data_IF_638671443171
#
_entry.id   IF_638671443171
#
_cell.length_a   1.000
_cell.length_b   1.000
_cell.length_c   1.000
_cell.angle_alpha   90.00
_cell.angle_beta   90.00
_cell.angle_gamma   90.00
#
_symmetry.space_group_name_H-M   'P 1'
#
loop_
_entity.id
_entity.type
_entity.pdbx_description
1 polymer ?
#
# COMPACT_ATOMS: atom_id res chain seq x y z
N UNK A 1 -11.48 7.70 53.61
CA UNK A 1 -12.47 8.11 52.28
C UNK A 1 -11.18 7.73 51.25
N UNK A 2 -11.21 6.73 50.94
CA UNK A 2 -10.35 6.77 49.36
C UNK A 2 -10.19 7.72 48.75
N UNK A 3 -9.21 8.78 48.57
CA UNK A 3 -9.30 9.91 47.42
C UNK A 3 -9.67 9.56 46.12
N UNK A 4 -10.96 10.28 45.50
CA UNK A 4 -11.92 9.79 44.49
C UNK A 4 -10.77 10.22 43.34
N UNK A 5 -10.44 9.58 42.60
CA UNK A 5 -9.43 10.11 41.38
C UNK A 5 -9.98 10.86 40.44
N UNK A 6 -9.72 11.69 39.69
CA UNK A 6 -10.27 12.75 39.22
C UNK A 6 -10.41 12.17 37.26
N UNK A 7 -10.95 12.87 36.40
CA UNK A 7 -10.95 11.81 35.33
C UNK A 7 -9.59 12.04 34.57
N UNK A 8 -8.86 13.78 34.96
CA UNK A 8 -7.86 13.82 34.38
C UNK A 8 -6.58 13.08 34.97
N UNK A 9 -6.14 12.71 36.15
CA UNK A 9 -4.98 11.54 36.86
C UNK A 9 -5.60 10.79 35.97
N UNK A 10 -6.88 10.01 35.57
CA UNK A 10 -7.10 9.23 34.70
C UNK A 10 -6.35 8.99 33.80
N UNK A 11 -6.93 9.56 32.63
CA UNK A 11 -6.28 10.15 31.51
C UNK A 11 -4.89 10.28 31.15
N UNK A 12 -4.53 11.06 32.32
CA UNK A 12 -3.04 10.84 32.40
C UNK A 12 -2.04 9.68 32.33
N UNK A 13 -3.03 8.94 33.62
CA UNK A 13 -2.19 7.34 33.58
C UNK A 13 -2.11 6.71 32.34
N UNK A 14 -3.63 6.69 31.81
CA UNK A 14 -4.00 5.44 30.17
C UNK A 14 -3.37 5.77 29.26
N UNK A 15 -2.90 7.03 28.95
CA UNK A 15 -1.99 7.65 27.75
C UNK A 15 -0.53 7.14 27.88
N UNK A 16 0.09 6.64 26.58
CA UNK A 16 1.42 6.79 26.51
C UNK A 16 2.16 8.08 26.45
N UNK A 17 3.88 7.67 26.64
CA UNK A 17 4.97 8.72 26.41
C UNK A 17 4.98 9.40 25.63
N UNK A 18 5.79 8.70 25.02
CA UNK A 18 6.71 8.16 23.77
C UNK A 18 5.40 8.47 22.18
N UNK A 19 6.30 8.52 20.98
CA UNK A 19 5.43 8.37 19.60
C UNK A 19 5.56 7.29 19.54
N UNK A 20 4.13 6.17 18.87
CA UNK A 20 3.79 5.11 18.24
C UNK A 20 5.00 4.74 17.33
N UNK A 21 5.28 3.67 17.55
CA UNK A 21 6.15 3.10 16.66
C UNK A 21 6.26 1.67 15.59
N UNK A 22 6.72 1.42 15.09
CA UNK A 22 6.72 0.31 14.68
C UNK A 22 7.43 -0.73 14.81
N UNK A 23 7.20 -1.82 15.60
CA UNK A 23 8.16 -2.55 16.53
C UNK A 23 8.27 -3.56 15.20
N UNK A 24 7.75 -4.36 14.21
CA UNK A 24 8.14 -5.36 13.51
C UNK A 24 7.05 -5.45 12.33
N UNK A 25 7.54 -6.33 11.30
CA UNK A 25 6.96 -6.01 9.97
C UNK A 25 6.78 -7.37 9.06
N UNK A 26 5.52 -7.81 9.01
CA UNK A 26 5.78 -9.47 8.59
C UNK A 26 4.56 -9.17 7.04
N UNK A 27 5.35 -9.77 6.07
CA UNK A 27 5.06 -9.75 4.36
C UNK A 27 5.01 -11.38 4.01
N UNK A 28 3.52 -11.62 3.37
CA UNK A 28 3.43 -12.82 2.80
C UNK A 28 2.69 -12.59 1.20
N UNK A 29 2.70 -13.45 0.73
CA UNK A 29 2.47 -13.63 -1.27
C UNK A 29 1.64 -15.25 -0.88
N UNK A 30 0.56 -15.10 -1.96
CA UNK A 30 0.23 -16.46 -2.27
C UNK A 30 1.46 -16.96 -3.35
N UNK A 31 1.44 -18.62 -3.18
CA UNK A 31 2.65 -19.38 -3.67
C UNK A 31 2.88 -19.03 -5.48
N UNK A 32 1.43 -19.21 -6.38
CA UNK A 32 1.52 -18.77 -7.38
C UNK A 32 2.15 -17.34 -7.51
N UNK A 33 2.98 -17.64 -8.31
CA UNK A 33 3.87 -16.52 -9.14
C UNK A 33 3.99 -16.44 -11.06
N UNK A 34 3.20 -15.10 -11.23
CA UNK A 34 3.30 -14.92 -12.53
C UNK A 34 4.08 -13.83 -13.34
N UNK A 35 4.73 -13.75 -14.12
CA UNK A 35 6.08 -13.36 -14.70
C UNK A 35 5.07 -12.25 -15.27
N UNK A 36 5.69 -11.10 -15.66
CA UNK A 36 4.70 -9.93 -16.21
C UNK A 36 4.61 -10.21 -18.40
N UNK A 37 6.01 -10.63 -18.35
CA UNK A 37 6.18 -11.01 -19.70
C UNK A 37 5.60 -12.46 -20.42
N UNK A 38 5.10 -13.29 -19.66
CA UNK A 38 4.24 -14.05 -20.14
C UNK A 38 2.98 -13.83 -19.68
N UNK A 39 2.55 -12.72 -18.94
CA UNK A 39 1.01 -12.52 -18.63
C UNK A 39 -0.02 -12.20 -19.69
N UNK A 40 0.31 -11.34 -20.48
CA UNK A 40 -0.41 -11.02 -21.92
C UNK A 40 -0.91 -12.47 -22.62
N UNK A 41 0.02 -13.61 -22.80
CA UNK A 41 -0.53 -14.54 -23.28
C UNK A 41 -1.01 -15.38 -22.13
N UNK A 42 -0.31 -15.51 -20.96
CA UNK A 42 -1.57 -16.33 -20.16
C UNK A 42 -3.17 -15.70 -20.10
N UNK A 43 -3.23 -14.63 -19.77
CA UNK A 43 -4.61 -13.35 -19.35
C UNK A 43 -5.19 -13.95 -21.28
N UNK A 44 -5.13 -13.18 -22.45
CA UNK A 44 -5.74 -14.01 -23.15
C UNK A 44 -6.47 -15.23 -23.39
N UNK A 45 -5.27 -16.09 -23.09
CA UNK A 45 -5.89 -17.37 -23.46
C UNK A 45 -7.24 -17.51 -21.69
N UNK A 46 -6.48 -17.93 -20.72
CA UNK A 46 -7.28 -18.25 -19.77
C UNK A 46 -8.90 -17.53 -19.81
N UNK A 47 -8.70 -16.10 -20.56
CA UNK A 47 -10.54 -15.79 -20.84
C UNK A 47 -10.55 -15.97 -22.01
N UNK A 48 -9.97 -17.17 -22.91
CA UNK A 48 -10.98 -17.03 -24.06
C UNK A 48 -11.08 -16.11 -24.79
N UNK A 49 -10.04 -15.38 -24.93
CA UNK A 49 -10.22 -13.91 -25.77
C UNK A 49 -8.65 -13.55 -26.75
N UNK A 50 -8.10 -14.74 -27.25
CA UNK A 50 -7.31 -15.28 -28.20
C UNK A 50 -7.68 -14.15 -29.96
N UNK A 51 -8.99 -13.95 -29.63
CA UNK A 51 -9.57 -13.66 -31.07
C UNK A 51 -9.39 -12.16 -30.96
N UNK A 52 -9.11 -11.76 -30.12
CA UNK A 52 -8.94 -9.73 -29.64
C UNK A 52 -7.69 -10.02 -29.53
N UNK A 53 -6.84 -9.91 -30.89
CA UNK A 53 -5.42 -9.86 -31.70
C UNK A 53 -4.76 -8.47 -31.12
N UNK A 54 -6.04 -7.27 -31.23
CA UNK A 54 -5.37 -6.35 -30.92
C UNK A 54 -5.90 -5.27 -29.76
N UNK A 55 -6.42 -6.04 -29.10
CA UNK A 55 -6.49 -5.94 -27.48
C UNK A 55 -5.64 -6.77 -26.33
N UNK A 56 -4.81 -7.52 -27.54
CA UNK A 56 -3.84 -8.93 -26.92
C UNK A 56 -2.80 -7.69 -26.63
N UNK A 57 -2.48 -7.04 -27.92
CA UNK A 57 -1.32 -5.86 -28.31
C UNK A 57 -1.09 -5.05 -27.88
N UNK A 58 -2.68 -3.77 -27.37
CA UNK A 58 -2.36 -3.19 -26.38
C UNK A 58 -2.14 -3.64 -25.01
N UNK A 59 -2.62 -4.20 -24.93
CA UNK A 59 -2.31 -5.28 -23.42
C UNK A 59 -1.05 -5.28 -22.77
N UNK A 60 -0.25 -5.84 -24.16
CA UNK A 60 1.23 -6.26 -24.02
C UNK A 60 2.41 -5.10 -23.81
N UNK A 61 1.64 -3.95 -24.65
CA UNK A 61 2.02 -2.55 -24.45
C UNK A 61 1.98 -2.17 -22.72
N UNK A 62 1.10 -2.01 -22.11
CA UNK A 62 0.73 -1.74 -21.36
C UNK A 62 1.52 -2.90 -19.62
N UNK A 63 1.75 -4.05 -20.06
CA UNK A 63 2.36 -4.81 -19.18
C UNK A 63 4.11 -4.66 -19.62
N UNK A 64 4.75 -3.88 -21.22
CA UNK A 64 5.92 -3.98 -20.97
C UNK A 64 6.32 -2.42 -20.11
N UNK A 65 5.25 -1.21 -20.08
CA UNK A 65 5.44 -0.36 -19.37
C UNK A 65 5.33 -0.31 -18.26
N UNK A 66 4.66 -1.48 -17.53
CA UNK A 66 4.08 -1.76 -16.19
C UNK A 66 5.69 -1.38 -15.16
N UNK A 67 6.73 -1.45 -15.64
CA UNK A 67 7.91 -2.22 -14.52
C UNK A 67 7.72 -3.20 -13.89
N UNK A 68 6.57 -3.75 -13.94
CA UNK A 68 6.52 -4.92 -13.06
C UNK A 68 6.82 -6.07 -13.61
N UNK A 69 7.69 -6.74 -13.23
CA UNK A 69 8.54 -8.23 -13.25
C UNK A 69 7.90 -9.15 -13.26
N UNK A 70 7.06 -9.39 -11.65
CA UNK A 70 6.24 -11.15 -11.63
C UNK A 70 5.23 -10.58 -10.40
N UNK A 71 4.11 -10.82 -10.42
CA UNK A 71 2.79 -10.74 -9.16
C UNK A 71 2.47 -12.00 -8.79
N UNK A 72 2.44 -11.97 -7.41
CA UNK A 72 1.45 -13.08 -6.98
C UNK A 72 0.26 -12.97 -7.21
N UNK A 73 -0.81 -14.46 -7.59
CA UNK A 73 -1.85 -13.84 -7.36
C UNK A 73 -2.52 -15.17 -7.16
N UNK A 74 -3.37 -15.37 -6.41
CA UNK A 74 -3.81 -16.40 -5.96
C UNK A 74 -4.95 -17.38 -6.44
N UNK A 75 -5.45 -16.37 -7.46
CA UNK A 75 -6.29 -17.34 -8.98
C UNK A 75 -4.80 -18.07 -9.55
N UNK A 76 -4.93 -19.56 -9.58
CA UNK A 76 -4.17 -20.05 -10.80
C UNK A 76 -4.99 -20.35 -11.79
N UNK A 77 -4.88 -20.70 -12.61
CA UNK A 77 -5.51 -21.46 -13.72
C UNK A 77 -6.72 -22.53 -13.79
N UNK A 78 -6.46 -23.47 -12.51
CA UNK A 78 -7.18 -24.26 -12.39
C UNK A 78 -8.51 -23.40 -11.37
N UNK A 79 -8.41 -22.55 -10.57
CA UNK A 79 -9.67 -22.03 -10.26
C UNK A 79 -10.21 -21.69 -11.27
N UNK A 80 -9.62 -20.73 -11.97
CA UNK A 80 -10.08 -19.99 -13.04
C UNK A 80 -11.09 -20.56 -14.04
N UNK A 81 -10.60 -22.18 -14.35
CA UNK A 81 -11.25 -22.81 -14.77
C UNK A 81 -12.84 -23.41 -13.94
N UNK A 82 -12.80 -23.70 -12.93
CA UNK A 82 -13.39 -23.91 -12.27
C UNK A 82 -14.88 -22.91 -11.83
N UNK A 83 -14.24 -21.68 -12.05
CA UNK A 83 -15.09 -20.56 -12.07
C UNK A 83 -14.76 -19.73 -13.21
N UNK A 84 -15.28 -20.48 -14.38
CA UNK A 84 -15.15 -19.48 -15.42
C UNK A 84 -16.14 -17.98 -15.85
N UNK A 85 -17.26 -17.95 -15.35
CA UNK A 85 -17.79 -16.32 -14.72
C UNK A 85 -16.97 -15.26 -14.42
N UNK A 86 -15.78 -15.86 -13.45
CA UNK A 86 -14.83 -14.82 -13.28
C UNK A 86 -13.77 -14.56 -14.39
N UNK A 87 -13.28 -14.75 -15.58
CA UNK A 87 -13.02 -14.78 -16.70
C UNK A 87 -13.68 -14.09 -17.20
N UNK A 88 -15.36 -14.21 -17.72
CA UNK A 88 -15.75 -13.47 -18.50
C UNK A 88 -16.11 -11.75 -18.39
N UNK A 89 -16.12 -11.14 -18.75
CA UNK A 89 -15.91 -9.90 -18.74
C UNK A 89 -17.10 -8.81 -17.78
N UNK A 90 -18.32 -9.53 -17.87
CA UNK A 90 -19.72 -8.67 -17.06
C UNK A 90 -20.68 -10.10 -16.80
N UNK A 91 -20.06 -11.34 -16.23
CA UNK A 91 -20.88 -12.45 -15.61
C UNK A 91 -21.13 -12.14 -14.47
N UNK A 92 -22.13 -12.24 -13.67
CA UNK A 92 -22.58 -12.59 -12.01
C UNK A 92 -21.20 -13.82 -11.22
N UNK A 93 -20.50 -12.74 -10.37
CA UNK A 93 -19.27 -13.91 -10.22
C UNK A 93 -19.27 -13.53 -8.75
N UNK A 94 -20.06 -12.54 -7.90
CA UNK A 94 -19.82 -12.01 -6.41
C UNK A 94 -19.75 -13.06 -5.86
N UNK A 95 -20.66 -13.87 -5.55
CA UNK A 95 -20.75 -14.99 -5.02
C UNK A 95 -19.71 -15.96 -4.49
N UNK A 96 -19.01 -16.58 -5.69
CA UNK A 96 -17.75 -17.16 -6.11
C UNK A 96 -16.59 -16.44 -5.57
N UNK A 97 -16.67 -14.91 -6.05
CA UNK A 97 -15.14 -14.02 -5.24
C UNK A 97 -15.14 -14.13 -3.89
N UNK A 98 -16.83 -14.13 -3.16
CA UNK A 98 -17.12 -13.18 -1.52
C UNK A 98 -16.21 -15.08 -0.98
N UNK A 99 -16.91 -16.15 -1.75
CA UNK A 99 -16.73 -17.34 -0.58
C UNK A 99 -14.76 -17.98 -0.52
N UNK A 100 -14.25 -17.46 -1.86
CA UNK A 100 -12.95 -17.27 -1.72
C UNK A 100 -12.33 -16.38 -0.51
N UNK A 101 -12.60 -15.17 -0.61
CA UNK A 101 -11.97 -14.12 1.00
C UNK A 101 -12.92 -14.20 1.98
N UNK A 102 -14.04 -14.93 2.12
CA UNK A 102 -14.63 -14.55 3.57
C UNK A 102 -14.05 -15.41 4.61
N UNK A 103 -13.54 -16.17 4.75
CA UNK A 103 -13.53 -17.43 5.59
C UNK A 103 -12.39 -17.11 7.15
N UNK A 104 -11.51 -15.69 6.81
CA UNK A 104 -10.72 -15.90 7.73
C UNK A 104 -10.82 -14.12 8.50
N UNK A 105 -11.71 -13.26 8.05
CA UNK A 105 -12.21 -12.06 8.87
C UNK A 105 -12.79 -12.42 10.45
N UNK A 106 -13.37 -13.10 10.67
CA UNK A 106 -14.12 -13.66 12.15
C UNK A 106 -13.09 -13.65 13.31
N UNK A 107 -11.74 -14.49 12.60
CA UNK A 107 -10.73 -14.21 13.72
C UNK A 107 -9.74 -13.59 14.57
N UNK A 108 -9.64 -12.57 13.93
CA UNK A 108 -8.79 -11.23 14.73
C UNK A 108 -9.94 -10.67 15.93
N UNK A 109 -9.22 -10.42 16.77
CA UNK A 109 -9.75 -9.75 18.13
C UNK A 109 -9.84 -8.26 18.06
N UNK A 110 -10.33 -7.54 19.30
CA UNK A 110 -11.01 -6.37 18.90
C UNK A 110 -10.50 -5.68 18.26
N UNK A 111 -11.33 -5.77 16.87
CA UNK A 111 -11.18 -5.35 15.65
C UNK A 111 -11.66 -3.94 15.23
N UNK A 112 -10.97 -3.06 14.82
CA UNK A 112 -11.47 -2.24 13.71
C UNK A 112 -11.37 -2.40 12.04
N UNK A 113 -12.63 -2.98 11.50
CA UNK A 113 -12.15 -3.33 10.19
C UNK A 113 -12.28 -2.22 9.31
N UNK A 114 -11.97 -2.52 8.32
CA UNK A 114 -11.74 -1.20 7.14
C UNK A 114 -11.76 -1.53 5.97
N UNK A 115 -13.15 -1.69 5.62
CA UNK A 115 -13.40 -2.68 3.90
C UNK A 115 -13.42 -1.25 3.08
N UNK A 116 -13.55 -1.57 1.53
CA UNK A 116 -13.21 -0.68 0.16
C UNK A 116 -13.08 0.80 0.57
N UNK A 117 -11.80 0.27 1.28
CA UNK A 117 -11.13 1.91 1.76
C UNK A 117 -10.30 2.09 0.50
N UNK A 118 -9.44 1.66 -0.36
CA UNK A 118 -8.55 1.55 -1.46
C UNK A 118 -7.17 1.94 -1.25
N UNK A 119 -6.24 1.86 -2.22
CA UNK A 119 -4.92 1.93 -2.04
C UNK A 119 -4.38 2.94 -1.14
N UNK A 120 -4.92 4.10 -0.83
CA UNK A 120 -4.26 5.11 0.58
C UNK A 120 -4.31 4.59 1.87
N UNK A 121 -5.06 3.37 1.81
CA UNK A 121 -5.24 2.77 3.15
C UNK A 121 -4.08 2.42 4.02
N UNK A 122 -3.37 1.90 3.38
CA UNK A 122 -2.09 1.75 4.14
C UNK A 122 -1.50 2.95 4.88
N UNK A 123 -1.75 4.06 4.80
CA UNK A 123 -1.26 5.28 5.21
C UNK A 123 -2.44 5.16 6.19
N UNK A 124 -3.32 5.13 5.90
CA UNK A 124 -4.88 5.40 6.88
C UNK A 124 -4.76 4.29 8.01
N UNK A 125 -4.53 3.25 7.95
CA UNK A 125 -4.34 2.12 9.11
C UNK A 125 -2.74 2.52 9.92
N UNK A 126 -2.10 3.33 9.06
CA UNK A 126 -0.16 3.55 10.34
C UNK A 126 -1.45 5.13 10.87
N UNK A 127 -2.38 6.37 10.41
CA UNK A 127 -2.29 7.03 11.10
C UNK A 127 -3.47 6.64 12.32
N UNK A 128 -4.45 5.61 12.38
CA UNK A 128 -5.13 5.03 12.88
C UNK A 128 -4.68 4.12 14.39
N UNK A 129 -3.43 3.53 13.91
CA UNK A 129 -2.62 2.85 14.84
C UNK A 129 -2.01 3.32 15.89
N UNK A 130 -1.29 4.85 14.88
CA UNK A 130 -0.63 6.09 16.12
C UNK A 130 -1.26 6.04 16.91
N UNK A 131 -2.36 6.68 16.89
CA UNK A 131 -3.38 7.37 17.90
C UNK A 131 -3.94 6.14 18.89
N UNK A 132 -3.81 5.05 18.75
CA UNK A 132 -4.40 4.18 19.15
C UNK A 132 -3.45 3.46 19.98
N UNK A 133 -2.30 3.47 19.69
CA UNK A 133 -0.72 3.45 20.51
C UNK A 133 -0.21 4.10 21.50
N UNK A 134 -0.39 5.91 20.86
CA UNK A 134 -0.67 6.80 21.79
C UNK A 134 -1.12 7.20 22.94
N UNK A 135 -2.45 6.80 22.56
CA UNK A 135 -3.43 7.13 23.64
C UNK A 135 -4.23 5.97 24.49
N UNK A 136 -3.14 5.25 24.09
CA UNK A 136 -3.51 3.82 25.34
C UNK A 136 -1.78 2.91 25.70
N UNK A 137 -1.72 3.50 27.06
CA UNK A 137 -0.49 2.98 27.39
C UNK A 137 -0.21 1.53 27.72
N UNK A 138 1.02 1.03 26.90
CA UNK A 138 0.75 -0.41 27.08
C UNK A 138 0.35 -1.31 25.75
N UNK A 139 -0.46 -0.77 24.80
CA UNK A 139 -1.24 -0.98 23.71
C UNK A 139 0.01 -1.80 23.04
N UNK A 140 -0.46 -2.32 22.14
CA UNK A 140 0.24 -3.08 21.11
C UNK A 140 -1.20 -3.36 19.73
N UNK A 141 -0.69 -2.44 18.82
CA UNK A 141 -1.87 -2.41 17.77
C UNK A 141 -1.38 -3.51 16.73
N UNK A 142 -1.79 -4.61 16.40
CA UNK A 142 -1.61 -5.57 15.44
C UNK A 142 -2.36 -5.05 14.00
N UNK A 143 -1.63 -4.23 13.03
CA UNK A 143 -1.97 -3.79 11.40
C UNK A 143 -1.99 -4.81 10.61
N UNK A 144 -3.17 -5.11 9.91
CA UNK A 144 -2.97 -5.87 8.76
C UNK A 144 -3.65 -5.71 7.28
N UNK A 145 -2.89 -5.29 6.42
CA UNK A 145 -3.75 -5.63 4.84
C UNK A 145 -3.39 -6.09 4.26
N UNK A 146 -4.18 -7.01 4.10
CA UNK A 146 -4.31 -7.63 2.51
C UNK A 146 -5.66 -7.62 1.30
N UNK A 147 -4.55 -8.64 0.39
CA UNK A 147 -5.49 -7.71 -0.46
C UNK A 147 -4.91 -9.05 -1.51
N UNK A 148 -6.17 -9.39 -2.16
CA UNK A 148 -6.56 -10.61 -3.40
C UNK A 148 -7.36 -9.81 -4.17
N UNK A 149 -6.98 -10.45 -5.85
CA UNK A 149 -7.07 -9.41 -6.93
C UNK A 149 -8.47 -10.79 -7.82
N UNK A 150 -8.54 -11.63 -6.75
CA UNK A 150 -9.98 -12.26 -7.14
C UNK A 150 -11.55 -11.71 -6.71
N UNK A 151 -11.35 -10.74 -6.59
CA UNK A 151 -12.26 -9.67 -6.29
C UNK A 151 -12.16 -9.20 -7.79
N UNK A 152 -11.05 -8.30 -8.52
CA UNK A 152 -11.00 -7.72 -9.36
C UNK A 152 -10.50 -7.70 -10.97
N UNK A 153 -10.27 -9.44 -10.52
CA UNK A 153 -9.97 -10.07 -12.00
C UNK A 153 -10.84 -10.66 -12.78
N UNK A 154 -10.97 -10.02 -14.16
CA UNK A 154 -12.26 -10.10 -15.21
C UNK A 154 -11.93 -10.14 -16.59
N UNK A 155 -12.15 -10.44 -17.20
CA UNK A 155 -11.58 -10.88 -18.95
C UNK A 155 -11.73 -9.17 -19.62
N UNK A 156 -10.76 -9.24 -21.25
CA UNK A 156 -10.96 -7.87 -21.17
C UNK A 156 -11.99 -7.42 -22.43
N UNK A 157 -12.02 -6.18 -22.45
CA UNK A 157 -13.12 -5.57 -23.40
C UNK A 157 -12.73 -4.32 -24.07
N UNK A 158 -12.88 -4.17 -25.55
CA UNK A 158 -12.26 -2.88 -26.28
C UNK A 158 -12.69 -1.40 -25.60
N UNK A 159 -13.74 -1.55 -24.84
CA UNK A 159 -14.70 -0.36 -24.43
C UNK A 159 -13.93 0.25 -23.46
N UNK A 160 -13.32 -0.91 -22.28
CA UNK A 160 -12.57 -0.30 -21.01
C UNK A 160 -11.02 -0.66 -20.82
N UNK A 161 -10.20 0.24 -21.38
CA UNK A 161 -9.07 0.15 -21.23
C UNK A 161 -8.40 0.19 -19.68
N UNK A 162 -9.33 1.05 -19.22
CA UNK A 162 -8.83 1.37 -17.99
C UNK A 162 -9.16 0.16 -17.04
N UNK A 163 -10.19 -0.74 -16.86
CA UNK A 163 -10.16 -2.06 -16.53
C UNK A 163 -8.80 -2.79 -16.82
N UNK A 164 -8.18 -2.79 -18.29
CA UNK A 164 -7.03 -3.50 -18.53
C UNK A 164 -5.88 -2.80 -18.31
N UNK A 165 -6.09 -1.36 -17.47
CA UNK A 165 -4.36 -1.54 -16.79
C UNK A 165 -4.89 -1.68 -15.54
N UNK A 166 -5.57 -1.99 -14.89
CA UNK A 166 -5.88 -2.53 -13.97
C UNK A 166 -5.56 -3.97 -13.34
N UNK A 167 -5.54 -4.85 -14.67
CA UNK A 167 -5.64 -5.76 -14.85
C UNK A 167 -4.19 -6.14 -14.81
N UNK A 168 -3.33 -5.51 -15.73
CA UNK A 168 -2.16 -5.46 -15.89
C UNK A 168 -0.89 -5.07 -14.42
N UNK A 169 -1.82 -4.57 -13.52
CA UNK A 169 -0.77 -3.87 -11.87
C UNK A 169 -1.38 -4.58 -11.02
N UNK A 170 -2.26 -5.04 -10.97
CA UNK A 170 -2.97 -5.49 -9.73
C UNK A 170 -1.73 -6.88 -8.78
N UNK A 171 -1.63 -6.77 -7.80
CA UNK A 171 -1.36 -8.16 -7.34
C UNK A 171 -1.70 -8.60 -6.21
N UNK A 172 -1.34 -9.85 -5.90
CA UNK A 172 -1.58 -10.40 -4.25
C UNK A 172 -0.52 -10.49 -3.74
N UNK A 173 -1.18 -9.93 -2.36
CA UNK A 173 -0.01 -9.59 -0.76
C UNK A 173 -0.71 -9.28 0.51
N UNK A 174 -0.42 -9.53 1.26
CA UNK A 174 -0.49 -9.22 2.79
C UNK A 174 0.75 -8.75 3.55
N UNK A 175 0.67 -7.49 4.68
CA UNK A 175 1.43 -7.43 5.24
C UNK A 175 0.97 -6.86 6.49
N UNK A 176 1.50 -7.56 8.12
CA UNK A 176 0.98 -6.90 8.99
C UNK A 176 2.37 -6.24 9.80
N UNK A 177 2.11 -5.42 10.79
CA UNK A 177 2.95 -4.46 10.95
C UNK A 177 2.74 -4.59 12.97
N UNK A 178 3.44 -4.36 13.48
CA UNK A 178 2.85 -4.12 15.04
C UNK A 178 3.42 -2.82 15.70
N UNK A 179 2.57 -2.40 16.18
CA UNK A 179 2.79 -0.89 16.32
C UNK A 179 2.47 -0.58 17.97
N UNK A 180 3.34 -0.05 18.56
CA UNK A 180 3.53 0.30 19.97
C UNK A 180 3.78 1.78 20.47
N UNK A 181 3.43 2.08 21.50
CA UNK A 181 3.80 3.63 22.15
C UNK A 181 5.02 3.07 23.09
N UNK A 182 6.44 3.39 23.75
CA UNK A 182 7.05 3.34 24.98
C UNK A 182 7.90 1.63 24.42
N UNK A 183 8.39 1.38 23.69
CA UNK A 183 8.93 -0.05 23.68
C UNK A 183 10.08 -0.37 24.53
N UNK A 184 10.48 -1.27 25.04
CA UNK A 184 10.51 -1.87 25.85
C UNK A 184 12.07 -2.40 25.57
N UNK A 185 13.40 -1.81 25.05
CA UNK A 185 14.24 -1.43 24.61
C UNK A 185 15.26 -3.22 25.15
N UNK A 186 14.42 -3.90 25.83
CA UNK A 186 15.08 -5.22 26.48
C UNK A 186 14.61 -6.15 25.60
N UNK A 187 13.55 -5.92 25.10
CA UNK A 187 12.98 -7.04 24.21
C UNK A 187 12.40 -6.66 22.33
N UNK A 188 12.39 -4.95 23.12
CA UNK A 188 11.59 -4.47 21.57
C UNK A 188 12.83 -3.95 21.04
N UNK A 189 12.25 -4.08 19.41
CA UNK A 189 13.39 -3.26 18.40
C UNK A 189 12.58 -2.22 17.66
N UNK A 190 12.81 -1.05 17.79
CA UNK A 190 11.76 -0.12 17.26
C UNK A 190 12.17 0.19 15.96
N UNK A 191 11.40 0.27 14.52
CA UNK A 191 11.93 0.16 12.93
C UNK A 191 11.96 1.58 12.49
N UNK A 192 10.43 2.37 13.00
CA UNK A 192 10.39 4.03 12.06
C UNK A 192 9.44 4.57 13.45
N UNK A 193 9.56 5.31 13.57
CA UNK A 193 8.29 6.31 14.30
C UNK A 193 7.58 6.94 13.34
N UNK A 194 6.11 7.19 13.97
CA UNK A 194 4.75 7.45 13.34
C UNK A 194 4.70 8.97 14.02
N UNK A 195 5.53 10.17 13.31
CA UNK A 195 5.61 11.78 13.86
C UNK A 195 4.27 12.16 13.38
N UNK A 196 4.07 12.59 12.96
CA UNK A 196 2.86 12.94 12.33
C UNK A 196 1.61 12.44 10.96
N UNK A 197 0.44 12.53 10.40
CA UNK A 197 -0.25 11.88 10.07
C UNK A 197 -1.33 12.67 9.40
N UNK A 198 -1.45 12.82 7.94
CA UNK A 198 -2.81 13.20 7.72
C UNK A 198 -2.98 13.13 6.46
N UNK A 199 -4.66 13.60 6.16
CA UNK A 199 -5.23 13.11 4.89
C UNK A 199 -5.89 14.22 4.61
N UNK A 200 -5.89 14.26 2.66
CA UNK A 200 -6.84 15.18 2.38
C UNK A 200 -7.04 14.98 0.94
N UNK A 201 -7.88 15.42 0.05
CA UNK A 201 -8.67 15.15 -0.75
C UNK A 201 -7.77 15.98 -1.91
N UNK A 202 -7.80 15.75 -3.12
CA UNK A 202 -7.21 16.63 -3.87
C UNK A 202 -8.53 17.54 -4.68
N UNK A 203 -8.13 18.65 -4.88
CA UNK A 203 -9.38 19.47 -5.78
C UNK A 203 -9.46 18.81 -7.10
N UNK A 204 -10.79 18.86 -7.57
CA UNK A 204 -10.89 18.82 -8.77
C UNK A 204 -10.70 17.35 -9.76
N UNK A 205 -10.77 16.10 -8.08
CA UNK A 205 -10.20 15.06 -8.68
C UNK A 205 -11.44 14.12 -8.54
N UNK A 206 -12.64 14.32 -8.47
CA UNK A 206 -14.34 14.04 -8.77
C UNK A 206 -13.68 12.84 -9.84
N UNK A 207 -14.28 11.44 -9.43
CA UNK A 207 -14.14 10.51 -10.14
C UNK A 207 -12.87 10.01 -10.81
N UNK A 208 -11.57 10.20 -10.08
CA UNK A 208 -10.61 9.95 -10.87
C UNK A 208 -10.40 8.76 -10.37
N UNK A 209 -10.59 8.27 -9.26
CA UNK A 209 -10.53 6.80 -9.24
C UNK A 209 -11.48 6.15 -8.39
N UNK A 210 -12.71 5.59 -9.20
CA UNK A 210 -13.81 5.03 -8.62
C UNK A 210 -13.64 2.99 -8.47
N UNK A 211 -14.15 2.82 -7.45
CA UNK A 211 -14.70 1.56 -7.64
C UNK A 211 -15.98 1.24 -6.88
N UNK A 212 -16.61 0.06 -7.56
CA UNK A 212 -18.09 -0.10 -7.32
C UNK A 212 -18.35 -1.92 -7.44
N UNK A 213 -18.63 -2.07 -6.07
CA UNK A 213 -19.29 -3.44 -5.82
C UNK A 213 -20.35 -3.58 -6.42
N UNK A 214 -20.53 -5.09 -7.28
CA UNK A 214 -21.47 -4.91 -8.56
C UNK A 214 -21.52 -6.48 -8.67
N UNK A 215 -22.91 -7.02 -8.67
CA UNK A 215 -22.94 -9.12 -9.62
C UNK A 215 -21.73 -9.04 -9.87
N UNK A 216 -20.96 -8.71 -10.73
CA UNK A 216 -19.88 -9.10 -11.34
C UNK A 216 -18.36 -8.83 -10.64
N UNK A 217 -18.60 -8.19 -9.36
CA UNK A 217 -17.68 -8.07 -9.14
C UNK A 217 -16.65 -6.84 -8.75
N UNK A 218 -15.89 -6.57 -7.98
CA UNK A 218 -15.39 -5.45 -7.76
C UNK A 218 -14.72 -4.59 -8.82
N UNK A 219 -15.91 -3.42 -9.57
CA UNK A 219 -15.60 -3.01 -11.28
C UNK A 219 -14.39 -1.53 -10.66
N UNK A 220 -13.53 -1.02 -11.30
CA UNK A 220 -13.22 -0.03 -11.15
C UNK A 220 -12.40 0.95 -12.48
N UNK A 221 -12.96 2.38 -12.34
CA UNK A 221 -12.67 3.68 -13.05
C UNK A 221 -11.47 3.94 -12.81
N UNK A 222 -10.65 4.19 -14.23
CA UNK A 222 -9.08 5.65 -13.89
C UNK A 222 -9.38 6.22 -14.86
N UNK A 223 -9.09 7.39 -14.69
CA UNK A 223 -9.10 8.66 -15.71
C UNK A 223 -7.69 8.51 -15.63
N UNK A 224 -7.02 8.51 -17.10
CA UNK A 224 -5.52 8.84 -17.54
C UNK A 224 -5.14 10.01 -16.82
N UNK A 225 -5.64 10.97 -16.15
CA UNK A 225 -5.16 12.15 -15.57
C UNK A 225 -4.44 11.99 -14.03
N UNK A 226 -4.67 10.34 -13.37
CA UNK A 226 -4.32 10.26 -11.82
C UNK A 226 -3.19 10.53 -11.48
N UNK A 227 -1.90 10.43 -12.24
CA UNK A 227 -0.47 10.88 -12.42
C UNK A 227 -0.60 12.24 -12.11
N UNK A 228 -1.07 13.20 -13.13
CA UNK A 228 -1.09 14.45 -13.29
C UNK A 228 -1.73 15.55 -11.98
N UNK A 229 -2.48 14.58 -11.57
CA UNK A 229 -3.61 15.19 -10.41
C UNK A 229 -2.85 15.32 -9.14
N UNK A 230 -2.45 13.80 -8.87
CA UNK A 230 -1.09 13.58 -7.56
C UNK A 230 -0.09 15.17 -8.18
N UNK A 231 0.77 14.94 -9.20
CA UNK A 231 2.21 15.28 -9.30
C UNK A 231 1.84 17.06 -8.91
N UNK A 232 0.53 17.51 -9.63
CA UNK A 232 0.08 18.77 -9.10
C UNK A 232 0.09 19.19 -7.58
N UNK A 233 -0.26 18.03 -7.17
CA UNK A 233 -0.93 18.55 -5.43
C UNK A 233 0.51 18.10 -4.50
N UNK A 234 1.44 17.35 -4.67
CA UNK A 234 2.18 16.64 -4.40
C UNK A 234 2.95 17.69 -3.19
N UNK A 235 3.27 18.73 -3.70
CA UNK A 235 4.45 19.69 -3.20
C UNK A 235 3.77 20.04 -1.81
N UNK A 236 2.49 20.59 -2.23
CA UNK A 236 1.36 21.03 -0.67
C UNK A 236 1.82 19.83 0.05
N UNK A 237 1.39 18.87 -0.01
CA UNK A 237 1.52 17.80 1.14
C UNK A 237 2.63 17.87 1.87
N UNK A 238 3.73 18.11 1.07
CA UNK A 238 5.35 18.00 1.60
C UNK A 238 5.24 18.89 2.62
N UNK A 239 4.86 20.40 2.12
CA UNK A 239 4.97 21.46 2.43
C UNK A 239 4.47 21.55 3.87
N UNK A 240 3.22 21.36 4.18
CA UNK A 240 1.98 20.84 5.12
C UNK A 240 2.49 20.16 5.83
N UNK A 241 3.19 18.97 5.69
CA UNK A 241 4.18 18.09 6.15
C UNK A 241 5.08 18.16 7.12
N UNK A 242 6.34 18.91 6.19
CA UNK A 242 7.80 19.47 7.19
C UNK A 242 7.77 20.71 7.42
N UNK A 243 6.65 21.85 6.84
CA UNK A 243 7.24 23.17 7.78
C UNK A 243 7.45 22.91 9.02
N UNK A 244 6.89 22.34 10.01
CA UNK A 244 7.01 22.17 11.03
C UNK A 244 8.51 21.46 12.08
N UNK A 245 8.48 20.70 10.71
CA UNK A 245 10.01 20.35 11.25
C UNK A 245 11.49 21.31 10.58
N UNK A 246 11.06 22.33 9.60
CA UNK A 246 12.04 23.35 9.06
C UNK A 246 12.96 22.22 7.91
N UNK A 247 12.21 21.14 7.87
CA UNK A 247 12.35 20.52 6.12
C UNK A 247 12.20 21.16 5.14
N UNK A 248 12.55 21.69 3.98
CA UNK A 248 12.83 22.03 2.60
C UNK A 248 13.16 21.43 1.72
N UNK A 249 14.33 20.20 2.13
CA UNK A 249 15.19 19.68 0.89
C UNK A 249 13.97 18.24 1.07
N UNK A 250 13.77 17.94 0.04
CA UNK A 250 12.96 17.07 -0.02
C UNK A 250 13.86 15.48 -0.68
N UNK A 251 15.28 15.56 -1.38
CA UNK A 251 16.19 14.64 -1.22
C UNK A 251 17.04 14.12 0.03
N UNK A 252 16.66 15.39 1.30
CA UNK A 252 17.31 14.95 2.62
C UNK A 252 16.33 13.96 3.12
N UNK A 253 14.92 13.43 2.70
CA UNK A 253 14.17 12.58 3.63
C UNK A 253 14.89 11.51 2.68
N UNK A 254 13.96 9.87 3.36
CA UNK A 254 13.57 8.58 2.86
C UNK A 254 11.99 8.75 2.23
N UNK A 255 12.00 8.17 0.91
CA UNK A 255 10.82 8.04 0.35
C UNK A 255 9.81 6.48 0.48
N UNK A 256 8.54 6.96 1.03
CA UNK A 256 7.69 5.75 0.18
C UNK A 256 6.88 5.55 -0.34
N UNK A 257 6.18 5.76 -1.12
CA UNK A 257 5.33 5.89 -1.86
C UNK A 257 4.43 4.52 -2.47
N UNK A 258 3.14 4.75 -2.38
CA UNK A 258 2.18 3.80 -2.62
C UNK A 258 2.37 4.09 -4.23
N UNK A 259 3.07 2.56 -4.58
CA UNK A 259 3.39 2.51 -6.80
C UNK A 259 2.36 1.91 -7.29
N UNK A 260 0.96 3.34 -7.30
CA UNK A 260 -0.18 2.81 -8.28
C UNK A 260 0.06 2.04 -9.51
N UNK A 261 1.36 3.17 -9.92
CA UNK A 261 1.76 2.46 -11.09
C UNK A 261 3.14 3.23 -11.22
N UNK A 262 4.27 3.13 -12.36
CA UNK A 262 5.45 3.91 -12.77
C UNK A 262 4.86 5.39 -12.87
N UNK A 263 3.76 5.85 -13.91
CA UNK A 263 3.78 7.08 -14.24
C UNK A 263 3.65 7.85 -13.02
N UNK A 264 2.70 7.64 -12.23
CA UNK A 264 2.72 8.19 -10.54
C UNK A 264 4.00 8.66 -9.97
N UNK A 265 4.62 7.68 -10.03
CA UNK A 265 6.46 7.58 -9.24
C UNK A 265 7.09 8.77 -10.38
N UNK A 266 6.78 8.46 -11.53
CA UNK A 266 7.68 9.00 -12.81
C UNK A 266 7.48 11.16 -12.59
N UNK A 267 6.19 11.26 -12.16
CA UNK A 267 5.43 12.43 -12.29
C UNK A 267 5.84 13.12 -11.02
N UNK A 268 5.71 12.31 -10.07
CA UNK A 268 6.15 12.66 -8.60
C UNK A 268 7.68 13.35 -8.55
N UNK A 269 8.52 12.06 -8.90
CA UNK A 269 9.97 12.66 -8.56
C UNK A 269 10.42 13.58 -9.66
N UNK A 270 9.92 13.74 -11.20
CA UNK A 270 10.36 15.02 -11.83
C UNK A 270 9.36 16.39 -11.10
N UNK A 271 8.29 16.11 -10.22
CA UNK A 271 7.54 17.53 -10.10
C UNK A 271 8.39 17.95 -8.76
N UNK A 272 9.30 17.41 -8.05
CA UNK A 272 9.44 17.24 -6.89
C UNK A 272 11.05 17.68 -6.67
N UNK A 273 11.68 17.30 -8.20
CA UNK A 273 13.40 17.29 -8.63
C UNK A 273 13.60 16.16 -7.58
N UNK A 274 13.52 14.79 -7.55
CA UNK A 274 13.58 14.01 -6.62
C UNK A 274 15.33 13.13 -7.14
N UNK A 275 15.97 12.72 -6.26
CA UNK A 275 17.17 12.31 -7.07
C UNK A 275 16.74 10.17 -7.16
N UNK A 276 16.92 9.80 -8.32
CA UNK A 276 16.41 8.73 -8.62
C UNK A 276 16.20 7.20 -7.39
N UNK A 277 17.34 7.52 -6.90
CA UNK A 277 17.58 6.56 -5.44
C UNK A 277 16.60 6.35 -4.87
N UNK A 278 16.03 7.93 -4.34
CA UNK A 278 14.66 7.86 -3.41
C UNK A 278 13.37 7.13 -3.24
N UNK A 279 13.31 6.55 -4.94
CA UNK A 279 12.24 5.42 -5.02
C UNK A 279 12.66 4.57 -5.33
N UNK A 280 13.93 3.88 -5.17
CA UNK A 280 14.44 2.58 -5.40
C UNK A 280 13.64 1.43 -4.58
N UNK A 281 13.42 1.66 -3.46
CA UNK A 281 12.57 0.68 -2.14
C UNK A 281 11.23 0.68 -3.24
N UNK A 282 10.76 1.68 -3.44
CA UNK A 282 9.63 2.10 -3.60
C UNK A 282 9.21 0.67 -5.22
N UNK A 283 9.93 1.50 -6.25
CA UNK A 283 10.20 0.19 -7.48
C UNK A 283 11.11 -0.90 -7.53
N UNK A 284 11.41 -0.88 -6.49
CA UNK A 284 11.60 -2.48 -6.03
C UNK A 284 10.56 -3.41 -6.20
N UNK A 285 9.39 -2.62 -4.82
CA UNK A 285 8.40 -3.71 -4.50
C UNK A 285 7.01 -3.48 -5.77
N UNK A 286 7.44 -2.37 -6.70
CA UNK A 286 6.28 -2.09 -7.74
C UNK A 286 7.09 -3.81 -8.57
N UNK A 287 8.28 -3.64 -9.00
CA UNK A 287 8.82 -4.57 -9.88
C UNK A 287 8.20 -5.98 -9.43
N UNK A 288 8.85 -6.32 -8.13
CA UNK A 288 9.04 -7.39 -7.29
C UNK A 288 7.24 -8.28 -6.91
N UNK A 289 6.27 -7.21 -6.74
CA UNK A 289 5.06 -7.76 -6.85
C UNK A 289 4.08 -7.15 -7.20
N UNK A 290 3.98 -6.27 -8.11
CA UNK A 290 3.00 -5.31 -8.53
C UNK A 290 2.20 -4.13 -7.65
N UNK A 291 1.16 -3.73 -7.85
CA UNK A 291 0.19 -3.05 -6.76
C UNK A 291 -0.66 -4.03 -6.09
N UNK A 292 -0.27 -4.02 -4.87
CA UNK A 292 -1.01 -4.76 -3.71
C UNK A 292 -1.98 -3.92 -3.20
N UNK A 293 -2.21 -3.02 -3.53
CA UNK A 293 -2.76 -2.25 -3.05
C UNK A 293 -2.79 -1.24 -1.53
N UNK A 294 -3.20 -1.05 -0.25
CA UNK A 294 -2.53 -0.85 1.09
C UNK A 294 -1.60 -1.48 1.46
N UNK A 295 -1.59 -2.89 1.12
CA UNK A 295 -0.44 -3.59 1.50
C UNK A 295 1.44 -2.80 1.05
N UNK A 296 1.15 -2.43 -0.25
CA UNK A 296 2.42 -2.24 -0.86
C UNK A 296 3.30 -1.00 0.11
N UNK A 297 2.63 0.02 0.66
CA UNK A 297 4.01 1.11 1.38
C UNK A 297 4.25 0.23 2.43
N UNK A 298 3.67 -0.86 3.00
CA UNK A 298 4.82 -1.74 4.34
C UNK A 298 5.14 -2.52 4.05
N UNK A 299 5.19 -3.14 2.47
CA UNK A 299 6.31 -4.16 1.84
C UNK A 299 7.26 -3.04 1.79
N UNK A 300 7.38 -2.05 1.11
CA UNK A 300 8.21 -0.74 1.29
C UNK A 300 9.05 -0.30 2.14
N UNK A 301 8.28 -0.26 3.37
CA UNK A 301 8.84 -0.02 4.81
C UNK A 301 9.94 -1.34 5.05
N UNK A 302 9.34 -2.32 4.53
CA UNK A 302 9.84 -3.70 5.31
C UNK A 302 11.46 -3.97 4.04
N UNK A 303 11.27 -3.82 2.74
CA UNK A 303 12.63 -3.49 2.15
C UNK A 303 13.58 -2.69 2.60
N UNK A 304 12.93 -1.20 2.62
CA UNK A 304 13.51 0.00 2.69
C UNK A 304 14.74 -0.55 4.25
N UNK A 305 14.59 -0.96 5.44
CA UNK A 305 14.69 -1.25 6.19
C UNK A 305 15.84 -3.13 6.07
N UNK A 306 15.44 -3.03 5.49
CA UNK A 306 16.24 -4.18 4.85
C UNK A 306 17.71 -4.15 4.02
N UNK A 307 17.31 -3.25 3.53
CA UNK A 307 18.37 -2.73 2.11
C UNK A 307 18.98 -1.76 3.16
N UNK A 308 18.75 -1.40 4.09
CA UNK A 308 19.57 -0.18 5.32
C UNK A 308 20.39 -1.01 5.93
N UNK A 309 20.05 -2.34 6.68
CA UNK A 309 20.81 -2.94 7.19
C UNK A 309 21.75 -3.70 6.52
N UNK A 310 21.71 -4.25 5.22
CA UNK A 310 22.71 -5.10 4.19
C UNK A 310 23.61 -3.50 3.95
N UNK A 311 22.95 -2.55 3.14
CA UNK A 311 24.03 -1.89 2.89
C UNK A 311 24.71 -1.10 3.68
N UNK A 312 24.85 -1.22 5.28
CA UNK A 312 25.62 -0.86 6.06
C UNK A 312 24.93 0.54 6.60
N UNK A 313 23.93 1.37 6.28
CA UNK A 313 23.59 2.45 6.48
C UNK A 313 23.12 2.70 7.49
N UNK A 314 23.37 4.30 7.73
CA UNK A 314 23.33 4.39 9.80
C UNK A 314 22.18 4.43 10.47
N UNK A 315 21.07 4.64 9.10
CA UNK A 315 19.46 4.51 10.07
C UNK A 315 19.02 3.42 9.15
N UNK A 316 17.50 2.69 9.77
CA UNK A 316 16.76 2.14 8.92
C UNK A 316 15.89 2.79 7.71
N UNK A 317 16.08 3.70 7.41
CA UNK A 317 15.79 5.11 6.33
C UNK A 317 16.63 5.39 5.62
N UNK A 318 17.53 4.19 5.32
CA UNK A 318 18.57 4.52 4.18
C UNK A 318 19.67 5.74 4.47
N UNK A 319 19.59 5.68 5.87
CA UNK A 319 20.63 6.79 6.30
C UNK A 319 20.51 8.07 6.62
N UNK A 320 19.37 8.26 6.25
CA UNK A 320 18.11 9.81 7.06
C UNK A 320 17.50 9.79 7.86
N UNK A 321 17.43 10.66 8.69
CA UNK A 321 16.36 10.46 10.21
C UNK A 321 14.72 10.55 9.81
N UNK A 322 14.77 11.66 8.43
CA UNK A 322 13.40 12.28 8.37
C UNK A 322 12.83 11.37 7.17
N UNK A 323 11.41 11.12 7.04
CA UNK A 323 11.05 10.30 6.04
C UNK A 323 9.42 10.36 5.80
N UNK A 324 9.15 10.49 4.66
CA UNK A 324 7.48 10.62 4.37
C UNK A 324 7.09 9.36 3.44
N UNK A 325 5.81 9.06 3.82
CA UNK A 325 5.17 7.78 3.46
C UNK A 325 3.95 8.21 2.65
N UNK A 326 3.49 8.24 1.66
CA UNK A 326 2.65 8.62 0.74
C UNK A 326 1.42 7.07 0.47
N UNK A 327 0.16 7.43 0.55
CA UNK A 327 -0.51 6.66 0.26
C UNK A 327 -1.48 7.08 -0.76
N UNK A 328 -1.62 6.78 -1.74
CA UNK A 328 -3.15 7.24 -3.12
C UNK A 328 -3.86 6.72 -3.26
N UNK A 329 -5.08 6.95 -3.09
CA UNK A 329 -6.40 5.92 -3.71
C UNK A 329 -7.59 7.05 -3.95
N UNK A 330 -8.69 6.05 -4.17
CA UNK A 330 -10.11 6.59 -4.75
C UNK A 330 -10.32 7.91 -3.65
N UNK A 331 -10.83 9.08 -4.47
CA UNK A 331 -11.49 10.09 -3.90
C UNK A 331 -11.34 11.36 -4.92
N UNK A 332 -10.02 11.52 -5.22
CA UNK A 332 -8.80 11.30 -4.80
C UNK A 332 -7.93 11.53 -3.90
N UNK A 333 -7.68 10.48 -2.94
CA UNK A 333 -7.04 10.69 -1.80
C UNK A 333 -6.10 10.58 -1.14
N UNK A 334 -4.90 11.31 -0.49
CA UNK A 334 -3.44 11.43 -0.15
C UNK A 334 -3.74 11.41 1.37
N UNK A 335 -2.86 10.42 1.44
CA UNK A 335 -2.66 9.98 3.40
C UNK A 335 -0.83 10.55 3.09
N UNK A 336 -0.66 10.97 4.09
CA UNK A 336 0.54 11.79 4.06
C UNK A 336 1.28 11.45 5.62
N UNK A 337 2.29 10.72 5.95
CA UNK A 337 2.89 10.29 7.04
C UNK A 337 4.30 10.27 7.37
N UNK A 338 4.25 11.39 7.93
CA UNK A 338 6.05 11.79 8.24
C UNK A 338 6.64 10.68 9.32
N UNK A 339 7.35 10.18 8.79
CA UNK A 339 8.71 9.26 9.52
C UNK A 339 9.82 9.78 9.83
N UNK A 340 10.07 8.81 11.40
CA UNK A 340 11.65 9.09 11.55
C UNK A 340 12.07 7.65 11.73
N UNK A 341 13.21 7.61 11.72
CA UNK A 341 14.20 6.62 11.02
C UNK A 341 14.26 5.92 12.58
N UNK A 342 15.40 4.73 12.72
CA UNK A 342 15.90 4.56 13.95
C UNK A 342 17.35 4.11 13.49
N UNK A 343 18.84 4.42 14.62
CA UNK A 343 19.76 4.00 14.40
C UNK A 343 20.00 2.52 14.15
N UNK A 344 20.89 1.85 12.90
CA UNK A 344 20.93 0.48 12.94
C UNK A 344 21.98 0.84 14.14
N UNK A 345 22.29 -0.28 15.13
CA UNK A 345 23.30 -0.70 15.74
C UNK A 345 24.09 -1.47 15.67
N UNK A 346 25.84 -1.11 15.53
CA UNK A 346 26.41 -2.46 14.64
C UNK A 346 26.51 -3.96 15.42
N UNK A 347 26.21 -4.92 14.57
CA UNK A 347 26.64 -6.29 15.52
C UNK A 347 24.50 -6.58 15.05
N UNK A 348 23.66 -5.81 15.16
CA UNK A 348 21.96 -6.84 15.03
C UNK A 348 21.49 -6.96 14.15
N UNK A 349 22.40 -8.34 13.48
CA UNK A 349 21.73 -9.38 12.26
C UNK A 349 20.50 -9.30 12.63
N UNK A 350 20.01 -9.13 11.04
CA UNK A 350 18.53 -9.16 10.69
C UNK A 350 17.10 -10.25 10.96
#
# INVERSE_FOLDING_TARGET
>A
MAATMTVEEVRNAQRAEGPATVLAIGTATPANCVYQADYPDYYFKITKSDHMADLKEKFKRMCDKSQIRKRYMHLTEEILEENPNMCAYMAPSLDARQDIVVVEVPKLGKRLMMYQQGCFAGGTVLRLAKDLAENNRGARVLVVCSEITAVTFRGPHESHLDSLVGQALFGDGAAAVIIGADPDLSVERPLFQLVSASQTILPDSEGAIDGHLREVGLTFHLLKDVPGLISKNIERALEEAFKPLGIDDWNSVFWIAHPGGPAILDMVEAKVNLNKERMRATRHVLSEYGNMSSACVLFIMDEMRKRSAEDGHATTGEGMDWGVLFGFGPGLTVETVVLHSVPISAGATA
#
